data_IF_628537803404
#
_entry.id   IF_628537803404
#
_cell.length_a   1.000
_cell.length_b   1.000
_cell.length_c   1.000
_cell.angle_alpha   90.00
_cell.angle_beta   90.00
_cell.angle_gamma   90.00
#
_symmetry.space_group_name_H-M   'P 1'
#
loop_
_entity.id
_entity.type
_entity.pdbx_description
1 polymer ?
#
# COMPACT_ATOMS: atom_id res chain seq x y z
N UNK A 1 -13.77 28.83 -12.57
CA UNK A 1 -15.21 28.94 -11.89
C UNK A 1 -15.50 27.15 -11.68
N UNK A 2 -14.97 26.54 -11.14
CA UNK A 2 -15.15 25.00 -10.63
C UNK A 2 -16.10 24.87 -9.58
N UNK A 3 -17.29 24.60 -9.76
CA UNK A 3 -18.35 24.16 -8.65
C UNK A 3 -17.96 23.04 -8.10
N UNK A 4 -17.03 23.32 -7.11
CA UNK A 4 -16.70 22.13 -6.19
C UNK A 4 -17.54 21.41 -5.92
N UNK A 5 -18.71 20.14 -6.44
CA UNK A 5 -19.06 19.23 -5.14
C UNK A 5 -19.22 19.11 -4.09
N UNK A 6 -18.87 19.92 -2.76
CA UNK A 6 -19.05 19.45 -2.09
C UNK A 6 -18.99 18.20 -1.61
N UNK A 7 -17.80 17.21 -0.96
CA UNK A 7 -18.24 15.91 -0.81
C UNK A 7 -18.75 15.75 0.31
N UNK A 8 -19.53 14.58 0.57
CA UNK A 8 -20.38 14.33 0.99
C UNK A 8 -20.20 12.81 1.72
N UNK A 9 -21.10 12.60 2.64
CA UNK A 9 -20.80 11.18 3.34
C UNK A 9 -21.75 10.24 4.05
N UNK A 10 -21.37 8.97 4.07
CA UNK A 10 -22.94 8.11 4.75
C UNK A 10 -22.02 7.90 6.18
N UNK A 11 -20.75 8.40 6.55
CA UNK A 11 -20.41 7.14 7.92
C UNK A 11 -20.45 8.69 9.08
N UNK A 12 -20.53 8.09 10.21
CA UNK A 12 -20.65 8.99 11.38
C UNK A 12 -18.74 9.08 11.84
N UNK A 13 -19.25 10.09 12.54
CA UNK A 13 -17.44 10.86 13.15
C UNK A 13 -16.51 11.29 12.09
N UNK A 14 -17.10 11.37 10.76
CA UNK A 14 -16.22 11.63 9.23
C UNK A 14 -16.63 13.13 8.98
N UNK A 15 -15.68 14.57 9.42
CA UNK A 15 -15.65 15.37 8.63
C UNK A 15 -15.33 15.61 7.21
N UNK A 16 -16.28 15.37 6.51
CA UNK A 16 -16.66 15.67 5.21
C UNK A 16 -15.98 17.00 4.57
N UNK A 17 -16.13 18.12 5.51
CA UNK A 17 -15.87 19.16 5.07
C UNK A 17 -14.55 19.84 5.66
N UNK A 18 -13.89 19.06 6.29
CA UNK A 18 -12.53 18.75 6.64
C UNK A 18 -11.77 18.96 5.22
N UNK A 19 -10.47 19.91 4.99
CA UNK A 19 -9.86 19.98 4.19
C UNK A 19 -8.91 18.29 3.46
N UNK A 20 -8.57 17.90 5.01
CA UNK A 20 -7.79 16.15 4.90
C UNK A 20 -8.93 15.34 3.98
N UNK A 21 -10.37 15.46 4.65
CA UNK A 21 -10.96 14.31 3.89
C UNK A 21 -11.53 14.77 2.02
N UNK A 22 -10.97 15.74 1.84
CA UNK A 22 -11.55 16.52 0.91
C UNK A 22 -10.42 15.99 -0.34
N UNK A 23 -9.12 15.99 0.16
CA UNK A 23 -8.17 15.89 -0.06
C UNK A 23 -7.81 14.52 -0.57
N UNK A 24 -8.61 13.57 0.96
CA UNK A 24 -8.26 11.99 0.26
C UNK A 24 -9.27 11.88 -0.62
N UNK A 25 -10.39 12.45 -0.67
CA UNK A 25 -11.82 12.14 -1.84
C UNK A 25 -11.30 12.28 -3.68
N UNK A 26 -10.31 13.84 -3.50
CA UNK A 26 -10.00 14.24 -4.55
C UNK A 26 -8.63 13.37 -5.16
N UNK A 27 -7.81 12.95 -3.99
CA UNK A 27 -7.26 11.84 -4.18
C UNK A 27 -7.08 10.79 -4.94
N UNK A 28 -7.81 9.57 -4.23
CA UNK A 28 -8.94 8.50 -4.37
C UNK A 28 -9.42 8.68 -6.23
N UNK A 29 -9.93 9.72 -6.52
CA UNK A 29 -10.81 9.80 -8.12
C UNK A 29 -9.66 10.58 -8.58
N UNK A 30 -8.65 11.27 -8.60
CA UNK A 30 -7.46 10.99 -9.32
C UNK A 30 -6.67 9.58 -9.72
N UNK A 31 -6.45 8.99 -8.94
CA UNK A 31 -5.97 7.73 -9.19
C UNK A 31 -6.64 6.52 -9.10
N UNK A 32 -7.60 6.37 -9.17
CA UNK A 32 -9.09 5.73 -10.00
C UNK A 32 -8.24 6.14 -11.40
N UNK A 33 -9.20 7.54 -11.89
CA UNK A 33 -8.73 8.11 -12.78
C UNK A 33 -7.62 7.85 -14.04
N UNK A 34 -6.36 7.74 -13.15
CA UNK A 34 -4.80 7.64 -13.74
C UNK A 34 -5.06 6.39 -14.04
N UNK A 35 -5.58 5.11 -13.16
CA UNK A 35 -5.02 3.80 -13.32
C UNK A 35 -5.98 3.57 -14.42
N UNK A 36 -7.57 4.10 -14.47
CA UNK A 36 -8.25 2.89 -15.55
C UNK A 36 -9.17 3.94 -16.29
N UNK A 37 -8.28 5.11 -16.88
CA UNK A 37 -9.06 6.12 -17.62
C UNK A 37 -10.49 6.16 -17.22
N UNK A 38 -11.05 5.88 -15.96
CA UNK A 38 -12.70 6.75 -15.86
C UNK A 38 -12.27 7.09 -14.84
N UNK A 39 -13.78 8.05 -14.76
CA UNK A 39 -14.20 8.83 -13.59
C UNK A 39 -14.78 8.14 -12.23
N UNK A 40 -14.97 8.45 -10.73
CA UNK A 40 -15.83 7.64 -9.78
C UNK A 40 -15.94 8.88 -9.07
N UNK A 41 -17.20 8.86 -8.26
CA UNK A 41 -17.91 9.80 -7.45
C UNK A 41 -17.15 9.17 -6.19
N UNK A 42 -16.04 11.50 -5.87
CA UNK A 42 -15.41 10.94 -4.56
C UNK A 42 -15.82 10.82 -3.44
N UNK A 43 -17.65 11.19 -3.35
CA UNK A 43 -18.03 10.83 -2.18
C UNK A 43 -18.12 9.05 -2.14
N UNK A 44 -18.98 8.55 -2.92
CA UNK A 44 -18.38 6.69 -2.47
C UNK A 44 -17.23 6.56 -2.04
N UNK A 45 -16.29 7.09 -2.84
CA UNK A 45 -14.83 6.71 -3.06
C UNK A 45 -14.08 6.54 -1.10
N UNK A 46 -14.29 8.21 -1.10
CA UNK A 46 -14.10 8.90 0.26
C UNK A 46 -14.76 7.52 1.67
N UNK A 47 -16.16 7.59 1.14
CA UNK A 47 -16.71 6.65 2.15
C UNK A 47 -16.33 4.97 2.66
N UNK A 48 -16.25 4.48 0.96
CA UNK A 48 -15.85 3.17 1.05
C UNK A 48 -13.95 2.56 1.28
N UNK A 49 -13.21 4.51 1.36
CA UNK A 49 -11.76 4.19 2.20
C UNK A 49 -12.20 4.50 3.64
N UNK A 50 -12.75 5.23 4.43
CA UNK A 50 -12.89 5.11 5.96
C UNK A 50 -14.20 4.27 6.30
N UNK A 51 -14.67 3.41 5.70
CA UNK A 51 -15.07 1.92 5.73
C UNK A 51 -14.01 1.02 6.47
N UNK A 52 -13.16 1.10 5.92
CA UNK A 52 -11.70 0.49 5.62
C UNK A 52 -10.40 1.18 6.70
N UNK A 53 -10.79 2.21 6.76
CA UNK A 53 -9.68 2.78 7.36
C UNK A 53 -10.35 3.12 9.23
N UNK A 54 -11.04 3.27 8.91
CA UNK A 54 -11.63 3.65 10.40
C UNK A 54 -11.60 2.50 11.31
N UNK A 55 -11.04 2.09 12.77
CA UNK A 55 -11.41 1.09 13.19
C UNK A 55 -12.98 0.54 13.70
N UNK A 56 -13.50 1.88 14.05
CA UNK A 56 -14.92 1.50 13.72
C UNK A 56 -16.18 2.24 13.35
N UNK A 57 -16.28 2.24 11.78
CA UNK A 57 -16.82 3.01 10.98
C UNK A 57 -18.64 2.41 11.45
N UNK A 58 -19.70 3.63 11.53
CA UNK A 58 -20.44 3.53 11.44
C UNK A 58 -21.26 4.12 10.43
N UNK A 59 -22.45 3.76 9.50
CA UNK A 59 -23.72 4.42 9.20
C UNK A 59 -24.09 5.40 9.68
N UNK A 60 -24.38 6.61 9.12
CA UNK A 60 -25.54 7.38 10.02
C UNK A 60 -26.63 6.90 9.73
N UNK A 61 -27.79 7.06 11.00
CA UNK A 61 -28.92 6.75 11.48
C UNK A 61 -29.76 7.13 10.04
N UNK A 62 -29.72 8.73 10.39
CA UNK A 62 -30.34 9.50 9.26
C UNK A 62 -29.51 10.63 8.72
N UNK A 63 -30.04 11.17 7.54
CA UNK A 63 -29.39 11.09 5.89
C UNK A 63 -29.85 12.69 5.59
N UNK A 64 -29.61 13.57 5.57
CA UNK A 64 -30.16 14.92 5.15
C UNK A 64 -30.40 14.66 3.28
N UNK A 65 -29.39 14.27 2.81
CA UNK A 65 -29.69 14.02 1.27
C UNK A 65 -30.04 12.48 0.50
N UNK A 66 -30.68 12.10 0.16
CA UNK A 66 -31.21 10.65 -0.38
C UNK A 66 -30.56 10.47 -1.66
N UNK A 67 -29.53 11.48 -1.94
CA UNK A 67 -28.32 10.72 -2.98
C UNK A 67 -27.28 9.50 -1.74
N UNK A 68 -27.11 10.38 -0.23
CA UNK A 68 -26.12 9.65 0.26
C UNK A 68 -26.85 7.78 0.95
N UNK A 69 -27.92 7.63 0.66
CA UNK A 69 -28.73 6.54 0.60
C UNK A 69 -27.62 5.28 -0.21
N UNK A 70 -27.26 5.78 -1.19
CA UNK A 70 -26.83 4.36 -2.03
C UNK A 70 -24.80 4.07 -1.61
N UNK A 71 -24.87 5.39 -0.61
CA UNK A 71 -23.26 5.39 -0.20
C UNK A 71 -23.45 3.97 1.05
N UNK A 72 -24.51 4.36 1.79
CA UNK A 72 -25.27 3.39 2.97
C UNK A 72 -25.77 2.43 2.69
N UNK A 73 -26.07 1.94 1.56
CA UNK A 73 -26.44 0.60 1.27
C UNK A 73 -25.07 0.19 1.15
N UNK A 74 -24.35 0.48 0.23
CA UNK A 74 -22.95 0.07 -0.18
C UNK A 74 -22.17 -0.53 1.00
N UNK A 75 -21.91 0.80 1.82
CA UNK A 75 -21.07 0.57 3.18
C UNK A 75 -21.34 -0.64 4.12
N UNK A 76 -22.94 -0.97 3.78
CA UNK A 76 -23.29 -1.41 5.17
C UNK A 76 -23.41 -2.72 4.71
N UNK A 77 -23.86 -3.28 3.45
CA UNK A 77 -23.59 -4.37 2.61
C UNK A 77 -21.96 -5.49 3.35
N UNK A 78 -21.02 -4.04 2.26
CA UNK A 78 -19.89 -4.32 2.71
C UNK A 78 -19.57 -4.61 4.07
N UNK A 79 -20.02 -4.00 4.75
CA UNK A 79 -19.27 -4.35 6.59
C UNK A 79 -19.99 -5.39 7.15
N UNK A 80 -21.07 -5.97 6.32
CA UNK A 80 -21.63 -7.04 6.94
C UNK A 80 -21.27 -8.46 6.17
N UNK A 81 -20.31 -8.35 5.60
CA UNK A 81 -19.38 -9.30 4.43
C UNK A 81 -18.44 -9.91 5.77
N UNK A 82 -18.57 -11.67 5.59
CA UNK A 82 -17.22 -12.02 6.40
C UNK A 82 -16.38 -12.24 6.70
N UNK A 83 -15.56 -11.78 5.40
CA UNK A 83 -14.69 -11.67 5.62
C UNK A 83 -13.75 -10.53 5.65
N UNK A 84 -14.99 -9.48 6.15
CA UNK A 84 -14.62 -7.85 6.52
C UNK A 84 -13.77 -7.37 7.45
N UNK A 85 -14.21 -8.51 8.55
CA UNK A 85 -13.28 -8.33 9.56
C UNK A 85 -11.97 -8.27 9.62
N UNK A 86 -11.49 -9.54 9.04
CA UNK A 86 -10.25 -10.05 8.75
C UNK A 86 -9.49 -8.67 7.78
N UNK A 87 -9.87 -8.40 6.52
CA UNK A 87 -9.20 -7.69 5.61
C UNK A 87 -8.96 -6.19 6.20
N UNK A 88 -10.17 -5.98 7.55
CA UNK A 88 -10.06 -4.88 8.50
C UNK A 88 -8.62 -4.10 9.06
N UNK A 89 -8.41 -5.18 10.07
CA UNK A 89 -7.18 -5.87 10.40
C UNK A 89 -5.72 -5.01 9.52
N UNK A 90 -5.93 -5.61 8.53
CA UNK A 90 -4.73 -5.30 7.24
C UNK A 90 -4.96 -3.52 7.01
N UNK A 91 -6.18 -3.34 6.45
CA UNK A 91 -6.33 -2.06 6.42
C UNK A 91 -6.39 -0.95 7.11
N UNK A 92 -7.04 -0.98 8.01
CA UNK A 92 -6.77 -0.04 9.68
C UNK A 92 -5.54 0.11 9.52
N UNK A 93 -4.42 -0.87 9.92
CA UNK A 93 -2.39 -0.63 9.91
C UNK A 93 -1.68 0.37 8.69
N UNK A 94 -2.44 -0.30 7.76
CA UNK A 94 -1.91 0.58 6.51
C UNK A 94 -2.71 1.10 5.42
N UNK A 95 -2.28 2.38 5.89
CA UNK A 95 -3.64 3.00 4.22
C UNK A 95 -3.51 3.15 2.77
N UNK A 96 -2.27 2.47 2.99
CA UNK A 96 -2.06 2.38 1.30
C UNK A 96 -2.54 1.23 0.74
N UNK A 97 -2.63 0.18 1.86
CA UNK A 97 -3.66 -1.02 1.42
C UNK A 97 -5.44 -0.66 1.53
N UNK A 98 -5.19 -0.09 3.07
CA UNK A 98 -6.78 0.94 2.59
C UNK A 98 -7.16 1.15 1.16
N UNK A 99 -6.32 2.45 0.81
CA UNK A 99 -6.40 3.16 -0.70
C UNK A 99 -6.21 2.21 -1.61
N UNK A 100 -5.99 1.28 -1.98
CA UNK A 100 -5.66 0.20 -3.29
C UNK A 100 -6.99 -0.18 -3.02
N UNK A 101 -7.51 -1.35 -1.87
CA UNK A 101 -8.51 -1.89 -1.89
C UNK A 101 -9.88 -0.50 -2.42
N UNK A 102 -9.53 0.27 -2.16
CA UNK A 102 -10.52 1.53 -2.48
C UNK A 102 -10.89 1.38 -3.49
N UNK A 103 -9.44 1.53 -4.33
CA UNK A 103 -9.99 1.92 -5.77
C UNK A 103 -10.23 0.82 -6.08
N UNK A 104 -9.50 -0.24 -6.74
CA UNK A 104 -10.10 -1.42 -7.02
C UNK A 104 -11.49 -1.94 -6.38
N UNK A 105 -12.07 -2.10 -5.81
CA UNK A 105 -13.07 -2.23 -5.39
C UNK A 105 -14.50 -1.61 -6.09
N UNK A 106 -14.10 -0.19 -6.37
CA UNK A 106 -15.07 0.83 -6.68
C UNK A 106 -14.85 0.12 -8.76
N UNK A 107 -13.86 0.09 -9.18
CA UNK A 107 -13.72 -0.34 -10.26
C UNK A 107 -14.62 -1.97 -10.46
N UNK A 108 -13.98 -2.95 -9.47
CA UNK A 108 -14.81 -4.16 -10.08
C UNK A 108 -16.49 -4.43 -9.71
N UNK A 109 -16.65 -2.97 -8.45
CA UNK A 109 -17.97 -3.01 -8.56
C UNK A 109 -18.54 -2.62 -9.85
N UNK A 110 -18.24 -1.67 -10.00
CA UNK A 110 -18.81 -0.73 -11.42
C UNK A 110 -18.96 -1.62 -12.82
N UNK A 111 -17.75 -3.05 -12.68
CA UNK A 111 -17.83 -3.46 -13.88
C UNK A 111 -18.72 -5.15 -13.62
N UNK A 112 -19.23 -5.73 -12.06
CA UNK A 112 -19.81 -6.09 -12.16
C UNK A 112 -21.42 -6.53 -12.39
N UNK A 113 -22.36 -4.51 -11.74
CA UNK A 113 -23.41 -3.53 -12.10
C UNK A 113 -23.40 -3.42 -13.40
N UNK A 114 -22.05 -3.21 -14.32
CA UNK A 114 -22.31 -3.31 -15.91
C UNK A 114 -22.76 -4.64 -16.41
N UNK A 115 -22.21 -5.87 -15.93
CA UNK A 115 -22.63 -6.77 -16.47
C UNK A 115 -24.17 -7.32 -16.07
N UNK A 116 -24.59 -6.90 -15.24
CA UNK A 116 -25.91 -7.26 -14.29
C UNK A 116 -26.71 -6.42 -15.12
N UNK A 117 -26.07 -5.03 -15.64
CA UNK A 117 -27.26 -4.24 -16.62
C UNK A 117 -27.08 -4.95 -18.05
N UNK A 118 -25.84 -5.36 -18.44
CA UNK A 118 -26.33 -5.97 -19.93
C UNK A 118 -27.34 -7.09 -20.19
N UNK A 119 -27.41 -7.93 -18.90
CA UNK A 119 -28.31 -8.96 -18.86
C UNK A 119 -29.39 -8.36 -18.72
N UNK A 120 -29.83 -7.74 -17.66
CA UNK A 120 -31.30 -6.96 -17.56
C UNK A 120 -32.05 -6.27 -18.74
N UNK A 121 -30.78 -5.89 -19.77
CA UNK A 121 -31.00 -5.70 -21.00
C UNK A 121 -31.66 -6.35 -21.83
N UNK A 122 -30.88 -7.87 -21.92
CA UNK A 122 -31.19 -9.14 -22.83
C UNK A 122 -32.09 -9.59 -22.26
N UNK A 123 -32.83 -9.62 -21.08
CA UNK A 123 -34.23 -9.90 -20.17
C UNK A 123 -35.21 -9.53 -20.39
N UNK A 124 -35.02 -8.35 -21.09
CA UNK A 124 -36.28 -7.09 -21.16
C UNK A 124 -36.82 -6.64 -19.58
N UNK A 125 -36.07 -6.72 -18.57
CA UNK A 125 -35.95 -5.96 -17.55
C UNK A 125 -36.11 -4.34 -17.62
N UNK A 126 -37.21 -3.41 -17.95
CA UNK A 126 -36.81 -2.68 -18.58
C UNK A 126 -36.66 -1.99 -16.50
N UNK A 127 -37.51 -1.82 -15.69
CA UNK A 127 -37.09 -1.60 -14.24
C UNK A 127 -35.72 -1.84 -13.67
N UNK A 128 -35.39 -2.93 -14.23
CA UNK A 128 -34.41 -3.61 -13.55
C UNK A 128 -32.64 -2.28 -14.46
N UNK A 129 -33.29 -2.51 -15.34
CA UNK A 129 -31.97 -1.65 -16.18
C UNK A 129 -31.86 -0.63 -15.66
N UNK A 130 -33.13 -0.02 -15.73
CA UNK A 130 -32.81 1.44 -15.87
C UNK A 130 -31.92 1.83 -13.99
N UNK A 131 -32.85 1.35 -13.42
CA UNK A 131 -32.25 1.15 -11.61
C UNK A 131 -30.72 1.19 -11.71
N UNK A 132 -29.92 0.03 -12.37
CA UNK A 132 -28.94 -0.65 -12.63
C UNK A 132 -27.68 0.70 -13.30
N UNK A 133 -28.56 1.40 -14.63
CA UNK A 133 -27.99 2.36 -15.27
C UNK A 133 -27.64 3.53 -14.36
N UNK A 134 -28.94 3.83 -13.31
CA UNK A 134 -28.66 5.19 -12.13
C UNK A 134 -27.62 4.86 -11.55
N UNK A 135 -27.83 3.19 -10.98
CA UNK A 135 -26.38 3.21 -9.81
C UNK A 135 -25.16 3.19 -10.29
N UNK A 136 -24.82 2.67 -11.71
CA UNK A 136 -23.54 2.94 -12.44
C UNK A 136 -23.24 4.50 -12.90
N UNK A 137 -24.53 5.17 -13.23
CA UNK A 137 -23.55 7.09 -13.47
C UNK A 137 -23.75 7.18 -11.81
N UNK A 138 -24.07 7.03 -10.83
CA UNK A 138 -23.77 7.30 -9.62
C UNK A 138 -22.86 7.38 -8.75
N UNK A 139 -21.93 6.13 -8.78
CA UNK A 139 -20.64 5.21 -8.70
C UNK A 139 -19.79 6.32 -10.00
N UNK A 140 -19.97 6.52 -10.92
CA UNK A 140 -18.92 7.75 -11.95
C UNK A 140 -18.76 8.87 -11.49
N UNK A 141 -19.77 9.25 -11.21
CA UNK A 141 -20.12 10.78 -10.32
C UNK A 141 -20.53 11.58 -11.27
N UNK A 142 -21.50 10.53 -12.54
CA UNK A 142 -22.60 11.64 -13.48
C UNK A 142 -23.56 12.13 -12.45
N UNK A 143 -24.20 13.08 -13.37
CA UNK A 143 -25.90 13.94 -12.83
C UNK A 143 -26.90 12.66 -13.34
N UNK A 144 -27.27 12.90 -12.25
CA UNK A 144 -28.54 11.93 -12.13
C UNK A 144 -29.69 12.10 -11.97
N UNK A 145 -31.04 12.46 -12.37
CA UNK A 145 -32.23 13.23 -11.96
C UNK A 145 -32.54 12.38 -10.74
N UNK A 146 -32.38 12.90 -9.36
CA UNK A 146 -32.68 12.43 -8.11
C UNK A 146 -33.69 11.89 -7.73
N UNK A 147 -35.15 12.28 -8.51
CA UNK A 147 -37.07 11.74 -8.51
C UNK A 147 -36.76 10.02 -8.94
N UNK A 148 -35.53 9.91 -9.50
CA UNK A 148 -35.10 8.31 -10.01
C UNK A 148 -34.56 7.37 -8.85
N UNK A 149 -33.93 7.85 -7.85
CA UNK A 149 -33.30 7.18 -7.10
C UNK A 149 -34.09 6.18 -6.16
N UNK A 150 -33.59 4.50 -6.24
CA UNK A 150 -34.63 3.32 -5.58
C UNK A 150 -34.48 3.98 -4.75
N UNK A 151 -35.80 3.73 -4.04
CA UNK A 151 -36.04 3.57 -2.31
C UNK A 151 -35.61 2.00 -1.94
N UNK A 152 -35.16 2.30 -0.78
CA UNK A 152 -34.54 0.61 0.20
C UNK A 152 -35.19 -0.77 -0.43
N UNK A 153 -36.27 -0.40 -0.54
CA UNK A 153 -37.46 -1.58 -0.94
C UNK A 153 -37.57 -2.00 -2.60
N UNK A 154 -36.72 -1.35 -3.18
CA UNK A 154 -36.91 -1.13 -5.01
C UNK A 154 -35.39 -1.50 -5.76
N UNK A 155 -34.53 -1.53 -5.01
CA UNK A 155 -33.43 -2.47 -5.07
C UNK A 155 -33.55 -3.75 -5.26
N UNK A 156 -32.69 -5.03 -6.29
CA UNK A 156 -32.94 -6.32 -5.98
C UNK A 156 -31.74 -5.87 -5.37
N UNK A 157 -32.06 -6.47 -3.71
CA UNK A 157 -31.20 -6.37 -2.92
C UNK A 157 -29.90 -7.40 -3.07
N UNK A 158 -30.66 -8.63 -3.98
CA UNK A 158 -29.51 -9.93 -3.84
C UNK A 158 -28.90 -9.32 -5.28
N UNK A 159 -28.85 -8.58 -6.27
CA UNK A 159 -27.78 -8.38 -7.37
C UNK A 159 -27.01 -7.39 -6.83
N UNK A 160 -27.29 -6.57 -6.17
CA UNK A 160 -25.94 -5.47 -5.34
C UNK A 160 -25.45 -6.22 -4.40
N UNK A 161 -26.10 -7.30 -3.87
CA UNK A 161 -25.16 -8.06 -2.67
C UNK A 161 -24.35 -8.70 -2.91
N UNK A 162 -24.83 -9.55 -4.72
CA UNK A 162 -23.67 -10.20 -5.16
C UNK A 162 -22.66 -9.95 -6.09
N UNK A 163 -22.75 -8.68 -6.20
CA UNK A 163 -22.11 -7.70 -7.00
C UNK A 163 -21.10 -6.66 -6.15
N UNK A 164 -21.50 -6.98 -4.92
CA UNK A 164 -20.21 -6.41 -3.94
C UNK A 164 -19.88 -7.46 -3.37
N UNK A 165 -20.25 -8.57 -3.13
CA UNK A 165 -19.34 -9.60 -2.71
C UNK A 165 -18.23 -10.09 -3.63
N UNK A 166 -18.91 -10.38 -5.11
CA UNK A 166 -17.48 -10.41 -6.38
C UNK A 166 -16.67 -9.24 -6.22
N UNK A 167 -17.39 -8.23 -5.62
CA UNK A 167 -16.16 -6.95 -6.06
C UNK A 167 -14.96 -7.10 -5.25
N UNK A 168 -15.87 -7.31 -3.97
CA UNK A 168 -14.51 -7.62 -2.51
C UNK A 168 -13.91 -8.75 -2.63
N UNK A 169 -14.21 -9.81 -3.17
CA UNK A 169 -13.16 -10.73 -3.06
C UNK A 169 -12.12 -10.37 -4.68
N UNK A 170 -12.48 -9.83 -5.53
CA UNK A 170 -11.39 -9.25 -6.09
C UNK A 170 -11.19 -8.36 -5.56
N UNK A 171 -11.32 -7.10 -5.41
CA UNK A 171 -10.64 -6.24 -4.33
C UNK A 171 -9.61 -6.71 -3.72
N UNK A 172 -9.88 -7.30 -2.48
CA UNK A 172 -8.95 -8.29 -1.55
C UNK A 172 -7.72 -8.53 -2.36
N UNK A 173 -8.03 -9.53 -3.37
CA UNK A 173 -6.54 -9.95 -3.75
C UNK A 173 -5.66 -9.53 -4.71
N UNK A 174 -6.45 -8.00 -4.96
CA UNK A 174 -5.68 -6.92 -5.42
C UNK A 174 -4.90 -6.41 -4.61
N UNK A 175 -5.55 -6.31 -3.39
CA UNK A 175 -5.24 -5.25 -2.57
C UNK A 175 -4.15 -6.08 -1.79
N UNK A 176 -3.91 -7.51 -1.47
CA UNK A 176 -3.72 -8.08 -1.59
C UNK A 176 -2.15 -8.45 -2.24
N UNK A 177 -1.91 -8.17 -3.59
CA UNK A 177 -1.04 -8.17 -4.48
C UNK A 177 -0.41 -7.01 -3.88
N UNK A 178 -0.96 -5.97 -4.17
CA UNK A 178 -0.42 -5.07 -4.04
C UNK A 178 0.71 -4.39 -2.72
N UNK A 179 0.02 -5.45 -1.79
CA UNK A 179 0.75 -5.60 -0.35
C UNK A 179 1.79 -6.22 -0.99
N UNK A 180 2.17 -7.17 -1.41
CA UNK A 180 3.40 -8.09 -1.35
C UNK A 180 4.41 -7.19 -2.67
N UNK A 181 3.81 -6.17 -3.76
CA UNK A 181 4.60 -5.21 -4.32
C UNK A 181 5.25 -5.17 -3.45
N UNK A 182 4.69 -3.92 -2.40
CA UNK A 182 4.95 -3.21 -1.48
C UNK A 182 6.10 -3.69 -0.84
N UNK A 183 6.11 -4.95 -0.26
CA UNK A 183 7.27 -5.49 0.54
C UNK A 183 8.44 -5.87 -0.15
N UNK A 184 8.07 -6.31 -1.50
CA UNK A 184 9.68 -5.95 -2.56
C UNK A 184 10.38 -4.75 -2.59
N UNK A 185 9.32 -3.63 -3.27
CA UNK A 185 9.85 -2.49 -3.73
C UNK A 185 10.68 -1.87 -2.41
N UNK A 186 10.17 -1.98 -1.05
CA UNK A 186 11.13 -1.25 0.03
C UNK A 186 11.97 -2.64 0.71
N UNK A 187 12.04 -3.49 0.16
CA UNK A 187 12.74 -4.29 0.90
C UNK A 187 12.30 -4.69 2.23
N UNK A 188 13.21 -5.41 2.85
CA UNK A 188 13.14 -6.61 4.23
C UNK A 188 13.89 -5.93 5.37
N UNK A 189 13.64 -4.32 5.17
CA UNK A 189 14.40 -3.28 5.87
C UNK A 189 13.28 -2.05 6.33
N UNK A 190 12.92 -2.17 7.38
CA UNK A 190 11.81 -0.76 7.77
C UNK A 190 12.85 0.36 7.82
N UNK A 191 12.02 1.29 7.79
CA UNK A 191 12.15 2.85 7.61
C UNK A 191 12.81 2.88 6.35
N UNK A 192 13.55 2.50 5.51
CA UNK A 192 14.30 2.82 4.12
C UNK A 192 13.33 4.10 3.39
N UNK A 193 12.04 3.90 2.91
CA UNK A 193 11.21 4.65 2.51
C UNK A 193 9.67 4.98 2.67
N UNK A 194 9.69 5.82 3.88
CA UNK A 194 8.77 6.22 4.68
C UNK A 194 7.66 6.91 3.20
N UNK A 195 7.20 6.28 2.71
CA UNK A 195 5.60 7.14 2.57
C UNK A 195 5.34 7.06 0.62
N UNK A 196 5.99 6.14 0.12
CA UNK A 196 6.72 5.88 -1.12
C UNK A 196 5.68 6.05 -1.98
N UNK A 197 4.66 4.97 -1.22
CA UNK A 197 3.11 4.43 -1.60
C UNK A 197 2.00 5.05 -1.54
N UNK A 198 2.45 6.39 -0.52
CA UNK A 198 1.40 7.19 -0.34
C UNK A 198 1.16 8.33 -1.07
N UNK A 199 2.51 8.19 -2.22
CA UNK A 199 2.52 9.11 -3.26
C UNK A 199 1.97 8.26 -4.43
N UNK A 200 1.21 9.03 -5.28
CA UNK A 200 0.34 8.18 -6.48
C UNK A 200 0.81 7.36 -7.65
N UNK A 201 1.94 8.05 -8.17
CA UNK A 201 2.65 6.88 -9.22
C UNK A 201 3.15 5.93 -8.94
N UNK A 202 3.92 5.68 -8.20
CA UNK A 202 3.91 4.14 -7.58
C UNK A 202 2.61 2.89 -7.62
N UNK A 203 1.44 4.02 -6.71
CA UNK A 203 0.59 3.27 -6.47
C UNK A 203 -0.45 2.92 -7.30
N UNK A 204 -0.50 3.89 -8.74
CA UNK A 204 -0.78 3.49 -10.15
C UNK A 204 -0.41 2.39 -10.96
N UNK A 205 0.95 2.26 -10.90
CA UNK A 205 1.94 1.18 -11.38
C UNK A 205 1.67 0.50 -10.50
N UNK A 206 1.35 0.25 -9.48
CA UNK A 206 1.30 -1.24 -8.44
C UNK A 206 0.15 -1.83 -8.63
N UNK A 207 -0.87 -0.85 -8.80
CA UNK A 207 -2.22 -1.41 -9.33
C UNK A 207 -2.66 -1.72 -10.22
N UNK A 208 -1.87 -1.49 -11.43
CA UNK A 208 -1.61 -1.93 -13.03
C UNK A 208 -1.18 -3.60 -12.84
N UNK A 209 -0.05 -3.26 -12.47
CA UNK A 209 0.63 -4.75 -12.12
C UNK A 209 0.41 -5.99 -11.21
N UNK A 210 -0.46 -5.39 -10.01
CA UNK A 210 -1.26 -6.61 -9.18
C UNK A 210 -2.41 -6.99 -9.87
N UNK A 211 -3.23 -6.40 -10.61
CA UNK A 211 -4.16 -6.41 -11.28
C UNK A 211 -3.64 -8.04 -12.79
N UNK A 212 -2.39 -7.74 -13.01
CA UNK A 212 -2.20 -8.91 -13.93
C UNK A 212 -1.53 -10.00 -12.68
N UNK A 213 -1.98 -10.77 -12.54
CA UNK A 213 -1.46 -12.35 -11.76
C UNK A 213 -0.57 -12.78 -12.07
N UNK A 214 0.41 -12.91 -13.50
CA UNK A 214 1.28 -13.53 -13.92
C UNK A 214 2.58 -12.40 -13.77
N UNK A 215 2.50 -11.08 -13.53
CA UNK A 215 3.34 -10.21 -12.79
C UNK A 215 3.91 -10.50 -11.67
N UNK A 216 2.69 -10.54 -10.63
CA UNK A 216 2.72 -10.56 -9.13
C UNK A 216 3.61 -12.00 -8.91
N UNK A 217 3.16 -13.01 -9.73
CA UNK A 217 3.82 -14.65 -9.28
C UNK A 217 4.99 -14.40 -10.27
N UNK A 218 5.59 -13.87 -10.96
CA UNK A 218 7.16 -13.40 -11.42
C UNK A 218 7.85 -12.56 -10.39
N UNK A 219 7.24 -10.86 -9.84
CA UNK A 219 8.09 -10.56 -8.45
C UNK A 219 7.74 -11.68 -7.41
N UNK A 220 6.70 -12.39 -6.77
CA UNK A 220 7.24 -13.28 -5.68
C UNK A 220 8.58 -14.46 -6.21
N UNK A 221 8.81 -15.01 -7.11
CA UNK A 221 9.77 -15.73 -7.63
C UNK A 221 10.90 -15.31 -7.64
N UNK A 222 10.92 -13.80 -8.08
CA UNK A 222 12.11 -13.26 -8.49
C UNK A 222 12.52 -12.62 -6.78
N UNK A 223 11.41 -12.17 -5.80
CA UNK A 223 12.25 -11.47 -4.76
C UNK A 223 12.44 -13.07 -3.62
N UNK A 224 11.82 -14.38 -3.60
CA UNK A 224 12.59 -16.05 -3.14
C UNK A 224 14.05 -15.79 -4.07
N UNK A 225 14.21 -15.55 -5.09
CA UNK A 225 15.65 -15.76 -5.76
C UNK A 225 16.24 -14.75 -5.03
N UNK A 226 15.95 -13.50 -5.15
CA UNK A 226 17.06 -12.43 -4.25
C UNK A 226 17.30 -12.26 -3.32
N UNK A 227 16.34 -12.53 -2.34
CA UNK A 227 16.28 -13.47 -1.02
C UNK A 227 17.15 -14.00 -0.47
N UNK A 228 17.35 -15.38 -1.14
CA UNK A 228 18.39 -16.89 -1.26
C UNK A 228 19.99 -15.85 -2.20
N UNK A 229 19.37 -15.77 -2.88
CA UNK A 229 21.12 -15.21 -3.65
C UNK A 229 21.58 -14.20 -2.49
N UNK A 230 22.34 -14.33 -1.37
CA UNK A 230 22.89 -13.46 -0.51
C UNK A 230 23.69 -12.45 -1.77
N UNK A 231 22.96 -11.38 -1.45
CA UNK A 231 23.65 -10.49 -2.13
C UNK A 231 25.46 -10.24 -1.35
N UNK A 232 25.95 -11.10 -1.58
CA UNK A 232 27.33 -10.57 -0.40
C UNK A 232 28.02 -9.69 -1.06
N UNK A 233 27.50 -8.47 -0.58
CA UNK A 233 28.71 -6.96 -1.28
C UNK A 233 29.91 -7.55 0.11
N UNK A 234 30.55 -8.63 -0.24
CA UNK A 234 32.07 -8.78 0.08
C UNK A 234 32.37 -7.49 0.36
N UNK A 235 32.35 -6.94 1.76
CA UNK A 235 33.37 -5.76 2.11
C UNK A 235 35.17 -6.54 2.33
N UNK A 236 35.96 -6.23 1.32
CA UNK A 236 37.29 -6.74 1.90
C UNK A 236 37.85 -5.52 2.83
N UNK A 237 37.99 -6.28 4.45
CA UNK A 237 38.68 -5.65 5.11
C UNK A 237 39.93 -5.67 4.59
N UNK A 238 40.92 -4.42 4.64
CA UNK A 238 42.49 -4.76 4.88
C UNK A 238 43.22 -3.62 5.43
N UNK A 239 43.90 -4.50 6.05
CA UNK A 239 44.47 -3.61 6.95
C UNK A 239 45.34 -2.52 6.45
N UNK A 240 45.69 -1.34 7.53
CA UNK A 240 45.88 -0.07 7.10
C UNK A 240 46.03 1.37 8.18
N UNK A 241 47.84 1.82 7.57
CA UNK A 241 47.97 2.26 9.08
C UNK A 241 47.18 3.87 9.53
N UNK A 242 46.32 4.28 8.33
CA UNK A 242 45.33 5.13 8.91
C UNK A 242 43.73 5.04 9.08
N UNK A 243 43.63 3.46 9.00
CA UNK A 243 41.99 2.91 8.74
C UNK A 243 41.54 2.98 10.21
N UNK A 244 39.79 2.63 10.09
CA UNK A 244 39.30 2.49 11.44
C UNK A 244 39.68 1.60 12.43
N UNK A 245 39.44 2.00 13.57
CA UNK A 245 40.11 0.63 14.35
C UNK A 245 39.30 -0.44 14.43
N UNK A 246 39.91 -1.25 13.92
CA UNK A 246 39.19 -2.85 14.27
C UNK A 246 39.49 -4.19 15.58
N UNK A 247 40.49 -3.64 16.22
CA UNK A 247 41.13 -4.57 17.65
C UNK A 247 42.46 -4.28 17.94
N UNK A 248 43.24 -5.73 18.02
CA UNK A 248 44.62 -5.51 18.48
C UNK A 248 44.78 -6.67 17.56
N UNK A 249 46.45 -6.63 17.36
CA UNK A 249 47.07 -7.70 16.74
C UNK A 249 48.44 -7.55 17.06
N UNK A 250 49.09 -8.89 16.78
CA UNK A 250 50.38 -8.85 17.22
C UNK A 250 51.51 -8.37 15.99
N UNK A 251 52.81 -7.58 16.32
CA UNK A 251 53.68 -7.76 15.76
C UNK A 251 54.89 -6.57 15.95
N UNK A 252 55.78 -5.89 14.93
CA UNK A 252 56.63 -5.36 15.37
C UNK A 252 56.90 -3.61 15.13
N UNK A 253 55.75 -2.99 14.34
CA UNK A 253 55.52 -1.75 14.12
C UNK A 253 55.40 -1.05 15.13
N UNK A 254 56.35 -0.04 15.48
CA UNK A 254 56.55 0.74 16.69
C UNK A 254 55.55 1.83 16.63
N UNK A 255 54.80 2.17 15.47
CA UNK A 255 53.80 3.18 15.50
C UNK A 255 52.78 2.93 15.65
N UNK A 256 52.08 1.68 15.81
CA UNK A 256 50.63 1.41 15.97
C UNK A 256 50.94 0.39 17.79
N UNK A 257 52.08 0.80 18.48
CA UNK A 257 52.13 0.10 19.55
C UNK A 257 50.80 0.65 20.04
N UNK A 258 50.60 -0.21 21.49
CA UNK A 258 49.70 -0.04 22.11
C UNK A 258 50.23 0.73 23.30
N UNK A 259 49.85 1.49 24.19
CA UNK A 259 50.09 2.23 25.23
C UNK A 259 50.93 1.65 26.34
N UNK A 260 49.99 0.04 26.63
CA UNK A 260 50.64 -0.95 27.66
C UNK A 260 51.79 -1.54 27.54
N UNK A 261 52.11 -1.69 26.18
CA UNK A 261 53.42 -2.55 25.82
C UNK A 261 54.56 -1.21 26.23
N UNK A 262 54.47 0.31 25.94
CA UNK A 262 55.08 1.68 26.28
C UNK A 262 55.28 0.93 27.74
N UNK A 263 54.93 0.42 28.89
CA UNK A 263 54.89 0.40 30.24
C UNK A 263 55.79 -0.66 31.05
N UNK A 264 55.89 -1.72 29.66
CA UNK A 264 56.79 -3.08 29.97
C UNK A 264 58.02 -2.26 30.49
N UNK A 265 58.90 -2.98 31.38
CA UNK A 265 60.43 -3.10 31.65
C UNK A 265 61.43 -2.92 30.20
N UNK A 266 62.66 -2.63 30.29
CA UNK A 266 63.01 -2.54 28.35
C UNK A 266 63.31 -4.08 28.29
N UNK A 267 63.75 -4.86 28.96
CA UNK A 267 64.29 -6.30 28.79
C UNK A 267 63.17 -6.72 27.97
N UNK A 268 61.85 -7.04 28.66
CA UNK A 268 60.44 -7.46 28.61
C UNK A 268 60.10 -6.56 27.00
N UNK A 269 60.46 -5.62 26.58
CA UNK A 269 59.54 -4.75 25.85
C UNK A 269 60.61 -5.25 24.22
N UNK A 270 62.16 -5.42 24.23
CA UNK A 270 63.10 -5.92 23.69
C UNK A 270 62.66 -7.11 22.81
N UNK A 271 62.24 -7.84 24.25
CA UNK A 271 62.34 -9.31 23.75
C UNK A 271 61.09 -9.65 22.70
N UNK A 272 60.02 -8.80 22.99
CA UNK A 272 58.62 -9.04 22.61
C UNK A 272 58.78 -8.16 21.06
N UNK A 273 59.76 -7.07 21.00
CA UNK A 273 59.75 -6.47 19.95
C UNK A 273 60.75 -7.64 19.09
N UNK A 274 61.52 -8.17 19.37
CA UNK A 274 62.62 -9.25 18.79
C UNK A 274 61.72 -10.26 17.84
N UNK A 275 61.01 -10.88 19.18
CA UNK A 275 59.90 -12.16 18.63
C UNK A 275 58.73 -11.52 17.87
N UNK A 276 58.61 -10.06 17.22
CA UNK A 276 57.05 -9.47 17.10
C UNK A 276 55.96 -9.90 17.79
N UNK A 277 56.13 -10.05 19.05
CA UNK A 277 54.65 -10.35 19.78
C UNK A 277 54.42 -9.00 20.47
N UNK A 278 54.70 -7.75 19.80
CA UNK A 278 54.17 -6.74 20.45
C UNK A 278 52.86 -6.49 20.43
N UNK A 279 51.69 -5.86 21.04
CA UNK A 279 50.52 -5.87 20.92
C UNK A 279 50.04 -4.48 20.07
N UNK A 280 49.50 -4.43 18.94
CA UNK A 280 49.64 -3.40 18.25
C UNK A 280 48.07 -2.95 17.54
N UNK A 281 47.60 -1.41 17.55
CA UNK A 281 46.33 -1.30 17.54
C UNK A 281 45.74 -1.65 15.74
N UNK A 282 45.06 -2.78 15.18
CA UNK A 282 44.40 -2.86 14.45
C UNK A 282 43.33 -1.99 13.91
N UNK A 283 43.99 -1.24 12.40
CA UNK A 283 43.17 -0.68 12.17
C UNK A 283 43.38 -0.99 10.74
N UNK A 284 42.02 -1.17 10.15
CA UNK A 284 41.04 -1.62 8.86
C UNK A 284 40.71 -0.57 7.87
N UNK A 285 40.69 -0.50 6.89
CA UNK A 285 39.71 -0.21 5.61
C UNK A 285 38.90 -0.81 5.10
N UNK A 286 37.65 -0.47 5.00
CA UNK A 286 36.09 -1.30 4.56
C UNK A 286 36.47 -1.00 2.99
N UNK A 287 37.04 -1.39 2.17
CA UNK A 287 36.59 -1.41 0.41
C UNK A 287 35.48 -1.77 0.62
N UNK A 288 34.37 -1.29 0.12
CA UNK A 288 33.58 -1.62 -0.85
C UNK A 288 33.88 -2.50 -2.53
N UNK A 289 33.99 -3.40 -2.36
CA UNK A 289 33.92 -4.20 -3.99
C UNK A 289 32.87 -3.42 -4.46
N UNK A 290 32.96 -2.61 -5.78
CA UNK A 290 31.99 -2.14 -6.47
C UNK A 290 31.25 -3.43 -7.65
N UNK A 291 30.70 -3.07 -8.06
CA UNK A 291 30.11 -4.34 -9.02
C UNK A 291 31.08 -5.03 -9.78
N UNK A 292 31.88 -5.85 -10.09
CA UNK A 292 32.59 -6.44 -11.36
C UNK A 292 31.47 -5.91 -12.46
N UNK A 293 32.08 -5.22 -13.42
CA UNK A 293 31.69 -4.92 -14.62
C UNK A 293 32.67 -6.54 -15.32
N UNK A 294 31.88 -7.47 -15.41
CA UNK A 294 32.37 -8.37 -16.70
C UNK A 294 31.49 -7.71 -18.42
#
# INVERSE_FOLDING_TARGET
MNFERKVKGALEDVDYKSPIVVYRADKLAKTYKKTYKGDVNPSVAVDVFYTLYLPYPKAKDKLEDKILFLNKIIISKLMNLKDYAKLKYDTMVDVDISFAYTVSFLKKLIEALRREFEKAKTSKSPSKAKTLYNLINYLLGKNINYSSIPSESTLEEKVLEKAIQEAHSEAEQIANNVRELKSIASGSRAGKYPGLFTSGEFLVEALKLAETAYVTEILKNVKHVLSKTITIVHKEKRDHKHGVYDGVTLGKDISRILPRELTLEDDVFYKKLADSELLLRKRILIEKVGPLYV
#
